data_IF_719521061183
#
_entry.id   IF_719521061183
#
_cell.length_a   1.000
_cell.length_b   1.000
_cell.length_c   1.000
_cell.angle_alpha   90.00
_cell.angle_beta   90.00
_cell.angle_gamma   90.00
#
_symmetry.space_group_name_H-M   'P 1'
#
loop_
_entity.id
_entity.type
_entity.pdbx_description
1 polymer ?
#
# COMPACT_ATOMS: atom_id res chain seq x y z
N UNK A 1 18.35 27.46 6.21
CA UNK A 1 19.56 26.64 5.14
C UNK A 1 19.16 25.65 4.12
N UNK A 2 18.03 25.78 3.65
CA UNK A 2 17.34 26.23 2.57
C UNK A 2 16.34 26.92 2.52
N UNK A 3 15.93 27.94 3.32
CA UNK A 3 14.53 28.99 3.13
C UNK A 3 14.93 30.31 2.83
N UNK A 4 15.74 30.95 1.98
CA UNK A 4 15.16 32.07 1.84
C UNK A 4 15.42 32.36 0.40
N UNK A 5 14.25 33.60 -0.40
CA UNK A 5 14.63 34.24 -1.15
C UNK A 5 14.54 33.77 -2.88
N UNK A 6 13.61 33.56 -3.49
CA UNK A 6 13.02 33.66 -4.39
C UNK A 6 11.80 33.90 -5.14
N UNK A 7 11.06 35.30 -4.86
CA UNK A 7 9.86 35.86 -5.46
C UNK A 7 10.70 36.19 -6.80
N UNK A 8 10.59 35.28 -7.89
CA UNK A 8 10.79 35.58 -9.00
C UNK A 8 9.56 34.57 -9.55
N UNK A 9 8.47 35.78 -10.16
CA UNK A 9 7.19 35.35 -11.10
C UNK A 9 8.44 34.79 -12.42
N UNK A 10 8.63 33.55 -12.41
CA UNK A 10 9.03 32.72 -13.87
C UNK A 10 7.37 32.33 -14.48
N UNK A 11 6.77 32.90 -15.28
CA UNK A 11 5.85 32.39 -15.96
C UNK A 11 5.63 31.30 -16.98
N UNK A 12 7.39 30.86 -16.76
CA UNK A 12 7.79 29.50 -17.50
C UNK A 12 7.79 28.46 -16.78
N UNK A 13 8.16 28.54 -15.48
CA UNK A 13 8.58 27.59 -14.42
C UNK A 13 7.06 26.73 -13.80
N UNK A 14 6.19 27.49 -13.80
CA UNK A 14 4.57 27.36 -13.72
C UNK A 14 4.12 25.91 -14.45
N UNK A 15 4.01 25.87 -16.17
CA UNK A 15 4.05 24.84 -16.76
C UNK A 15 5.06 23.62 -16.01
N UNK A 16 6.11 23.73 -15.96
CA UNK A 16 6.92 22.73 -15.93
C UNK A 16 6.83 22.27 -14.53
N UNK A 17 6.18 23.00 -13.79
CA UNK A 17 5.93 22.33 -12.15
C UNK A 17 4.60 21.86 -12.69
N UNK A 18 3.66 21.90 -13.27
CA UNK A 18 2.67 21.63 -13.63
C UNK A 18 3.01 19.75 -14.56
N UNK A 19 3.63 19.86 -15.19
CA UNK A 19 4.11 19.09 -15.61
C UNK A 19 4.69 17.91 -14.85
N UNK A 20 5.69 18.47 -14.14
CA UNK A 20 6.47 17.70 -13.30
C UNK A 20 5.41 16.69 -11.67
N UNK A 21 4.69 17.69 -11.25
CA UNK A 21 3.46 17.90 -10.74
C UNK A 21 2.64 16.31 -11.26
N UNK A 22 2.06 16.45 -12.07
CA UNK A 22 0.81 15.74 -13.20
C UNK A 22 1.60 14.25 -13.57
N UNK A 23 2.91 14.37 -13.75
CA UNK A 23 4.19 13.34 -13.58
C UNK A 23 3.94 12.15 -13.07
N UNK A 24 4.16 13.31 -11.92
CA UNK A 24 5.01 12.57 -10.62
C UNK A 24 3.64 11.81 -9.91
N UNK A 25 2.47 12.36 -10.26
CA UNK A 25 0.91 11.99 -9.48
C UNK A 25 0.44 10.46 -10.17
N UNK A 26 0.30 10.71 -11.38
CA UNK A 26 0.26 9.45 -12.62
C UNK A 26 1.71 8.16 -12.57
N UNK A 27 2.58 8.59 -11.96
CA UNK A 27 3.69 6.97 -12.09
C UNK A 27 3.26 7.17 -10.51
N UNK A 28 2.83 7.64 -9.46
CA UNK A 28 2.69 7.40 -8.05
C UNK A 28 1.23 6.87 -8.29
N UNK A 29 0.08 6.65 -9.00
CA UNK A 29 -0.99 6.10 -9.35
C UNK A 29 -0.77 4.82 -9.55
N UNK A 30 -0.30 4.61 -10.72
CA UNK A 30 -0.06 3.71 -11.81
C UNK A 30 0.82 3.02 -10.95
N UNK A 31 1.86 2.69 -9.47
CA UNK A 31 2.71 2.21 -9.21
C UNK A 31 1.86 1.58 -7.93
N UNK A 32 1.08 2.12 -7.43
CA UNK A 32 0.01 1.70 -6.69
C UNK A 32 -0.50 0.81 -6.86
N UNK A 33 -1.68 0.81 -8.19
CA UNK A 33 -2.35 -0.04 -8.71
C UNK A 33 -1.60 -1.12 -9.18
N UNK A 34 -0.18 -1.59 -9.65
CA UNK A 34 0.15 -2.78 -10.70
C UNK A 34 1.10 -3.28 -9.40
N UNK A 35 1.23 -2.25 -7.97
CA UNK A 35 1.56 -3.47 -6.77
C UNK A 35 0.35 -4.45 -6.13
N UNK A 36 -0.74 -3.42 -6.12
CA UNK A 36 -1.88 -4.31 -5.79
C UNK A 36 -2.17 -5.35 -6.58
N UNK A 37 -2.89 -5.29 -7.64
CA UNK A 37 -3.00 -6.25 -9.07
C UNK A 37 -1.94 -6.96 -8.87
N UNK A 38 -0.52 -7.42 -8.75
CA UNK A 38 0.22 -8.46 -8.60
C UNK A 38 0.24 -8.91 -7.25
N UNK A 39 -0.21 -8.58 -6.31
CA UNK A 39 -0.07 -9.05 -5.20
C UNK A 39 -1.71 -9.78 -5.19
N UNK A 40 -2.59 -9.25 -5.91
CA UNK A 40 -4.17 -10.22 -6.05
C UNK A 40 -3.47 -11.18 -6.46
N UNK A 41 -2.83 -11.09 -8.15
CA UNK A 41 -2.58 -12.02 -8.76
C UNK A 41 -1.69 -13.77 -7.94
N UNK A 42 -0.58 -12.79 -7.35
CA UNK A 42 -0.21 -14.07 -6.62
C UNK A 42 -0.47 -14.35 -5.56
N UNK A 43 -1.56 -14.28 -4.88
CA UNK A 43 -2.33 -14.13 -4.03
C UNK A 43 -3.29 -15.69 -4.34
N UNK A 44 -3.76 -15.21 -5.47
CA UNK A 44 -4.94 -16.08 -6.56
C UNK A 44 -3.85 -17.34 -7.08
N UNK A 45 -2.87 -17.28 -7.32
CA UNK A 45 -1.81 -18.59 -7.82
C UNK A 45 -1.89 -19.48 -6.50
N UNK A 46 -1.11 -18.51 -5.68
CA UNK A 46 -1.16 -19.80 -4.16
C UNK A 46 -1.99 -20.38 -3.57
N UNK A 47 -3.41 -19.94 -3.84
CA UNK A 47 -4.59 -20.34 -3.54
C UNK A 47 -5.24 -21.73 -4.22
N UNK A 48 -4.61 -21.63 -5.74
CA UNK A 48 -5.22 -22.61 -6.64
C UNK A 48 -4.07 -22.91 -7.54
N UNK A 49 -2.92 -22.42 -7.48
CA UNK A 49 -2.23 -23.67 -8.56
C UNK A 49 -1.99 -23.05 -9.40
N UNK A 50 -2.86 -22.30 -10.08
CA UNK A 50 -2.67 -22.07 -11.64
C UNK A 50 -1.70 -21.37 -12.16
N UNK A 51 -1.42 -21.28 -13.07
CA UNK A 51 -0.75 -20.25 -13.94
C UNK A 51 -0.86 -18.71 -13.58
N UNK A 52 0.90 -18.19 -13.29
CA UNK A 52 0.32 -16.86 -13.20
C UNK A 52 -0.47 -16.13 -13.94
N UNK A 53 -0.64 -15.93 -15.44
CA UNK A 53 -1.05 -15.65 -16.69
C UNK A 53 -2.65 -15.82 -16.50
N UNK A 54 -3.31 -17.33 -16.26
CA UNK A 54 -4.69 -16.84 -15.75
C UNK A 54 -4.84 -16.20 -15.14
N UNK A 55 -4.17 -16.27 -13.26
CA UNK A 55 -4.71 -16.05 -11.86
C UNK A 55 -4.74 -13.98 -12.60
N UNK A 56 -3.44 -13.42 -12.48
CA UNK A 56 -3.80 -12.42 -13.60
C UNK A 56 -5.05 -11.84 -14.28
N UNK A 57 -5.51 -12.76 -15.42
CA UNK A 57 -6.65 -12.51 -16.27
C UNK A 57 -7.82 -12.67 -15.36
N UNK A 58 -7.69 -13.21 -14.71
CA UNK A 58 -8.94 -13.63 -13.60
C UNK A 58 -9.12 -12.60 -13.06
N UNK A 59 -8.23 -12.06 -12.45
CA UNK A 59 -8.20 -10.64 -11.38
C UNK A 59 -8.78 -9.80 -12.30
N UNK A 60 -7.99 -9.03 -13.23
CA UNK A 60 -8.76 -8.16 -13.59
C UNK A 60 -9.50 -8.31 -14.32
N UNK A 61 -10.38 -9.21 -15.05
CA UNK A 61 -11.76 -9.61 -15.10
C UNK A 61 -12.70 -9.06 -13.77
N UNK A 62 -12.35 -9.72 -12.54
CA UNK A 62 -13.08 -9.92 -11.54
C UNK A 62 -13.30 -8.09 -10.43
N UNK A 63 -11.82 -7.67 -11.03
CA UNK A 63 -11.59 -6.02 -11.23
C UNK A 63 -12.88 -4.92 -11.62
N UNK A 64 -12.12 -5.25 -13.16
CA UNK A 64 -13.41 -4.56 -14.47
C UNK A 64 -14.89 -4.54 -13.55
N UNK A 65 -15.40 -6.21 -13.60
CA UNK A 65 -16.92 -6.32 -13.07
C UNK A 65 -17.22 -5.86 -12.17
N UNK A 66 -16.70 -5.67 -10.79
CA UNK A 66 -16.89 -5.08 -9.59
C UNK A 66 -16.87 -3.57 -9.74
N UNK A 67 -16.00 -2.59 -10.32
CA UNK A 67 -15.51 -1.07 -10.71
C UNK A 67 -17.44 -1.04 -11.35
N UNK A 68 -17.22 -1.65 -12.22
CA UNK A 68 -18.99 -1.32 -13.41
C UNK A 68 -20.33 -1.05 -12.58
N UNK A 69 -20.27 -2.29 -11.81
CA UNK A 69 -21.49 -1.97 -10.84
C UNK A 69 -21.45 -1.60 -9.73
N UNK A 70 -20.62 -1.15 -8.83
CA UNK A 70 -20.68 -0.18 -7.72
C UNK A 70 -20.96 0.68 -7.16
N UNK A 71 -21.10 1.73 -8.45
CA UNK A 71 -21.80 3.42 -7.74
C UNK A 71 -20.49 3.75 -6.57
N UNK A 72 -20.68 4.61 -6.20
CA UNK A 72 -20.28 5.10 -4.55
C UNK A 72 -20.84 4.64 -3.31
N UNK A 73 -22.67 4.15 -3.12
CA UNK A 73 -22.80 3.22 -2.13
C UNK A 73 -21.68 1.96 -1.88
N UNK A 74 -21.89 1.08 -3.13
CA UNK A 74 -21.44 -0.12 -3.14
C UNK A 74 -19.96 -0.21 -2.56
N UNK A 75 -19.32 0.72 -2.88
CA UNK A 75 -17.96 1.22 -2.32
C UNK A 75 -17.42 1.28 -1.16
N UNK A 76 -18.43 1.95 0.00
CA UNK A 76 -18.50 2.37 0.99
C UNK A 76 -18.85 0.45 1.96
N UNK A 77 -20.35 0.04 0.94
CA UNK A 77 -20.49 -0.84 1.79
C UNK A 77 -19.15 -2.46 1.50
N UNK A 78 -18.50 -2.22 0.08
CA UNK A 78 -17.34 -3.23 -0.02
C UNK A 78 -16.46 -2.70 1.30
N UNK A 79 -15.65 -1.45 1.25
CA UNK A 79 -14.60 -1.51 2.02
C UNK A 79 -14.93 -1.89 3.71
N UNK A 80 -16.26 -1.64 4.19
CA UNK A 80 -16.23 -1.78 5.29
C UNK A 80 -16.31 -3.46 5.74
N UNK A 81 -17.21 -4.26 5.00
CA UNK A 81 -16.69 -5.26 4.75
C UNK A 81 -15.46 -6.04 4.36
N UNK A 82 -14.39 -5.65 3.68
CA UNK A 82 -13.09 -5.71 3.12
C UNK A 82 -12.52 -5.48 5.07
N UNK A 83 -12.57 -4.73 5.49
CA UNK A 83 -12.13 -4.39 7.45
C UNK A 83 -12.00 -5.56 8.15
N UNK A 84 -13.72 -5.87 7.58
CA UNK A 84 -14.01 -7.04 8.87
C UNK A 84 -13.41 -8.62 8.40
N UNK A 85 -13.51 -8.68 7.14
CA UNK A 85 -12.97 -10.04 6.62
C UNK A 85 -11.15 -9.79 7.06
N UNK A 86 -10.45 -9.13 6.50
CA UNK A 86 -8.75 -9.22 6.95
C UNK A 86 -8.99 -8.89 8.60
N UNK A 87 -9.44 -8.68 9.50
CA UNK A 87 -9.73 -8.96 10.98
C UNK A 87 -9.60 -10.04 11.48
N UNK A 88 -10.81 -10.62 10.92
CA UNK A 88 -11.23 -12.23 11.57
C UNK A 88 -9.95 -13.47 10.53
N UNK A 89 -9.41 -12.86 9.28
CA UNK A 89 -8.53 -13.66 8.90
C UNK A 89 -7.30 -13.24 9.62
N UNK A 90 -6.74 -12.26 9.57
CA UNK A 90 -5.65 -11.81 10.85
C UNK A 90 -5.87 -13.15 12.22
N UNK A 91 -6.96 -13.06 12.38
CA UNK A 91 -7.14 -13.18 14.28
C UNK A 91 -6.74 -15.27 13.79
N UNK A 92 -7.23 -15.17 12.71
CA UNK A 92 -7.56 -17.29 12.65
C UNK A 92 -5.92 -17.09 12.31
N UNK A 93 -5.70 -16.83 11.29
CA UNK A 93 -3.84 -16.74 11.07
C UNK A 93 -3.13 -17.31 12.00
N UNK A 94 -3.25 -15.96 12.82
CA UNK A 94 -2.45 -15.71 13.94
C UNK A 94 -2.50 -16.86 15.25
N UNK A 95 -3.98 -17.27 15.52
CA UNK A 95 -3.99 -18.40 16.30
C UNK A 95 -3.62 -19.67 15.39
N UNK A 96 -3.87 -19.98 14.40
CA UNK A 96 -3.24 -21.37 14.22
C UNK A 96 -1.51 -21.41 14.11
N UNK A 97 -1.10 -20.21 13.74
CA UNK A 97 0.34 -20.30 13.78
C UNK A 97 0.58 -20.43 14.96
N UNK A 98 0.48 -19.60 15.74
CA UNK A 98 0.56 -20.00 17.23
C UNK A 98 0.64 -21.45 17.45
N UNK A 99 -0.34 -22.10 17.02
CA UNK A 99 -0.54 -23.13 17.75
C UNK A 99 0.31 -24.42 17.05
N UNK A 100 0.64 -24.14 15.77
CA UNK A 100 1.65 -24.71 15.00
C UNK A 100 2.96 -24.68 15.33
N UNK A 101 2.85 -23.39 16.00
CA UNK A 101 4.88 -23.06 16.69
C UNK A 101 4.83 -23.33 17.72
N UNK A 102 3.96 -24.00 18.55
CA UNK A 102 3.41 -24.40 20.31
C UNK A 102 4.25 -23.51 20.86
N UNK A 103 3.74 -21.77 21.10
CA UNK A 103 3.91 -21.20 22.16
C UNK A 103 5.12 -20.07 21.97
N UNK A 104 5.34 -18.91 21.98
CA UNK A 104 6.12 -17.58 22.13
C UNK A 104 7.17 -18.29 22.13
N UNK A 105 7.94 -19.58 23.50
CA UNK A 105 9.35 -19.76 23.48
C UNK A 105 9.84 -20.78 22.29
N UNK A 106 8.93 -21.11 21.19
CA UNK A 106 9.73 -22.01 20.01
C UNK A 106 9.45 -21.14 19.11
N UNK A 107 9.04 -19.68 19.38
CA UNK A 107 8.83 -18.75 17.74
C UNK A 107 10.36 -18.40 17.13
N UNK A 108 11.20 -18.29 18.35
CA UNK A 108 11.98 -18.08 17.93
C UNK A 108 13.31 -19.21 17.10
N UNK A 109 13.02 -20.18 17.65
CA UNK A 109 13.57 -21.62 16.95
C UNK A 109 13.20 -21.91 15.69
N UNK A 110 11.53 -22.22 15.83
CA UNK A 110 11.27 -21.99 14.12
C UNK A 110 10.83 -21.26 13.53
N UNK A 111 11.36 -19.99 13.74
CA UNK A 111 11.64 -18.96 12.46
C UNK A 111 13.30 -18.85 12.21
N UNK A 112 13.84 -19.24 12.95
CA UNK A 112 15.60 -19.51 11.95
C UNK A 112 14.82 -21.29 11.58
N UNK A 113 14.21 -21.69 11.63
CA UNK A 113 13.99 -23.07 10.33
C UNK A 113 12.84 -22.87 8.93
N UNK A 114 12.17 -21.64 9.42
CA UNK A 114 11.28 -20.97 8.28
C UNK A 114 11.73 -21.07 6.89
N UNK A 115 12.21 -21.85 6.24
CA UNK A 115 12.47 -21.77 4.42
C UNK A 115 11.43 -21.80 3.63
N UNK A 116 10.92 -21.26 3.26
CA UNK A 116 10.04 -21.37 2.01
C UNK A 116 10.00 -22.40 0.97
N UNK A 117 9.15 -23.04 0.85
CA UNK A 117 8.95 -24.25 -0.03
C UNK A 117 9.62 -24.43 -1.56
N UNK A 118 8.78 -22.38 -2.37
CA UNK A 118 9.54 -21.81 -3.51
C UNK A 118 10.44 -20.79 -3.48
N UNK A 119 11.89 -21.78 -3.98
CA UNK A 119 12.87 -20.62 -3.80
C UNK A 119 13.44 -20.58 -5.29
N UNK A 120 13.84 -19.15 -5.30
CA UNK A 120 14.61 -18.46 -6.46
C UNK A 120 16.11 -19.28 -6.01
N UNK A 121 16.55 -19.72 -6.89
CA UNK A 121 18.20 -20.71 -6.83
C UNK A 121 19.20 -19.33 -7.18
N UNK A 122 20.14 -18.96 -6.24
CA UNK A 122 20.37 -18.29 -6.33
C UNK A 122 21.07 -17.11 -5.21
N UNK A 123 19.73 -16.88 -4.73
CA UNK A 123 19.68 -15.58 -3.49
C UNK A 123 19.28 -15.77 -2.06
N UNK A 124 20.01 -15.20 -1.89
CA UNK A 124 20.50 -15.07 0.31
C UNK A 124 18.90 -14.93 0.92
N UNK A 125 17.98 -14.32 -0.03
CA UNK A 125 16.69 -13.22 0.44
C UNK A 125 15.86 -13.88 0.88
N UNK A 126 16.04 -15.80 0.61
CA UNK A 126 15.05 -16.46 1.55
C UNK A 126 15.13 -17.09 2.68
N UNK A 127 16.45 -16.90 3.29
CA UNK A 127 16.98 -17.20 4.49
C UNK A 127 16.65 -16.70 6.07
N UNK A 128 16.18 -17.36 6.73
CA UNK A 128 15.68 -16.46 8.05
C UNK A 128 16.98 -15.48 8.69
N UNK A 129 16.96 -14.21 8.97
CA UNK A 129 17.78 -13.33 9.56
C UNK A 129 18.07 -14.03 10.62
N UNK A 130 19.30 -13.60 10.95
CA UNK A 130 19.55 -14.51 12.44
C UNK A 130 19.51 -13.13 13.36
N UNK A 131 18.76 -12.13 12.72
CA UNK A 131 18.88 -10.64 13.53
C UNK A 131 17.65 -10.00 13.28
N UNK A 132 16.24 -11.22 13.05
CA UNK A 132 14.79 -10.79 12.96
C UNK A 132 14.30 -10.76 14.14
N UNK A 133 14.73 -10.91 15.24
CA UNK A 133 14.10 -10.67 16.52
C UNK A 133 14.61 -9.12 16.96
N UNK A 134 15.33 -8.41 16.18
CA UNK A 134 16.07 -6.94 16.51
C UNK A 134 15.55 -6.54 15.98
N UNK A 135 14.64 -5.48 16.44
CA UNK A 135 13.53 -4.21 15.87
C UNK A 135 14.57 -3.20 15.20
N UNK A 136 15.18 -2.81 16.23
CA UNK A 136 16.18 -1.64 15.49
C UNK A 136 17.92 -2.07 15.68
N UNK A 137 18.12 -2.42 13.95
CA UNK A 137 18.77 -3.05 13.39
C UNK A 137 20.22 -2.21 14.04
N UNK A 138 21.80 -2.49 13.72
CA UNK A 138 22.62 -2.05 13.80
C UNK A 138 23.04 -0.28 12.67
N UNK A 139 23.75 0.69 12.92
CA UNK A 139 23.26 1.80 12.36
C UNK A 139 23.58 1.77 11.23
N UNK A 140 25.25 1.15 11.35
CA UNK A 140 26.39 1.38 10.04
C UNK A 140 26.06 0.38 8.95
N UNK A 141 26.41 -0.71 9.98
CA UNK A 141 26.72 -2.42 9.37
C UNK A 141 25.20 -2.98 8.54
N UNK A 142 24.13 -2.55 8.67
CA UNK A 142 22.80 -3.05 8.24
C UNK A 142 22.34 -2.87 7.40
N UNK A 143 21.79 -3.97 6.59
CA UNK A 143 21.26 -3.86 4.91
C UNK A 143 20.17 -3.15 5.10
N UNK A 144 19.68 -2.83 6.57
CA UNK A 144 18.25 -1.81 7.15
C UNK A 144 19.03 -1.17 7.91
N UNK A 145 19.21 0.12 7.79
CA UNK A 145 19.68 0.84 9.29
C UNK A 145 18.52 1.36 9.88
N UNK A 146 18.90 1.21 11.01
CA UNK A 146 17.78 1.53 12.27
C UNK A 146 17.37 3.35 11.88
N UNK A 147 18.48 4.45 11.63
CA UNK A 147 18.80 6.04 11.45
C UNK A 147 17.26 6.12 9.94
N UNK A 148 18.08 5.21 9.35
CA UNK A 148 17.00 4.98 7.57
C UNK A 148 15.82 4.35 7.70
N UNK A 149 15.47 3.66 8.01
CA UNK A 149 14.10 3.12 8.97
C UNK A 149 13.26 4.22 9.74
N UNK A 150 13.36 4.82 10.56
CA UNK A 150 12.74 5.52 11.39
C UNK A 150 12.40 6.66 10.94
N UNK A 151 13.61 7.73 9.91
CA UNK A 151 13.44 8.65 9.57
C UNK A 151 12.77 8.81 8.12
N UNK A 152 13.13 7.31 7.71
CA UNK A 152 12.74 7.65 6.15
C UNK A 152 11.22 6.85 6.01
N UNK A 153 10.83 6.02 7.19
CA UNK A 153 9.41 5.52 7.10
C UNK A 153 8.39 6.61 7.59
N UNK A 154 8.71 7.20 8.85
CA UNK A 154 8.37 8.51 9.21
C UNK A 154 7.88 9.35 8.44
N UNK A 155 8.89 10.11 7.50
CA UNK A 155 8.59 10.97 6.13
C UNK A 155 7.69 10.48 5.06
N UNK A 156 8.45 9.11 5.00
CA UNK A 156 7.42 8.68 4.09
C UNK A 156 5.46 8.38 4.35
N UNK A 157 5.44 7.64 5.10
CA UNK A 157 4.24 7.93 6.21
C UNK A 157 3.43 9.34 6.34
N UNK A 158 4.10 10.16 6.48
CA UNK A 158 3.54 11.69 6.88
C UNK A 158 3.03 12.40 5.45
N UNK A 159 4.28 12.31 4.80
CA UNK A 159 3.68 12.19 3.23
C UNK A 159 2.33 11.63 2.32
N UNK A 160 2.31 10.02 2.73
CA UNK A 160 1.40 9.46 2.24
C UNK A 160 0.11 10.05 3.29
N UNK A 161 -0.25 10.10 4.39
CA UNK A 161 -1.37 10.60 4.94
C UNK A 161 -1.36 11.88 4.92
N UNK A 162 -0.51 12.97 4.42
CA UNK A 162 -0.89 13.95 4.10
C UNK A 162 -1.45 14.37 2.38
N UNK A 163 -1.32 13.65 2.04
CA UNK A 163 -1.72 13.37 0.16
C UNK A 163 -2.89 13.09 0.40
N UNK A 164 -3.08 11.65 0.69
CA UNK A 164 -4.41 11.22 0.98
C UNK A 164 -5.36 11.74 1.76
N UNK A 165 -5.48 12.77 2.74
CA UNK A 165 -6.17 13.91 3.60
C UNK A 165 -6.38 14.82 2.34
N UNK A 166 -5.29 15.67 1.34
CA UNK A 166 -5.53 16.38 0.66
C UNK A 166 -6.78 16.26 -0.39
N UNK A 167 -6.27 15.13 -0.58
CA UNK A 167 -7.22 13.96 -2.00
C UNK A 167 -9.36 14.07 -1.46
N UNK A 168 -9.02 13.50 0.05
CA UNK A 168 -10.56 13.49 0.77
C UNK A 168 -10.85 14.91 0.62
N UNK A 169 -9.97 15.98 0.83
CA UNK A 169 -10.55 17.61 1.29
C UNK A 169 -11.25 18.21 0.00
N UNK A 170 -10.11 17.64 -1.10
CA UNK A 170 -10.83 18.29 -1.96
C UNK A 170 -11.90 17.64 -2.99
N UNK A 171 -12.08 16.38 -2.41
CA UNK A 171 -13.40 15.69 -3.09
C UNK A 171 -14.53 15.91 -2.26
N UNK A 172 -14.71 16.18 -0.88
CA UNK A 172 -15.49 16.98 -0.36
C UNK A 172 -15.73 18.64 -0.68
N UNK A 173 -14.75 19.28 -0.85
CA UNK A 173 -14.81 20.57 -1.35
C UNK A 173 -15.61 20.64 -2.70
N UNK A 174 -15.10 19.63 -3.66
CA UNK A 174 -16.34 19.56 -5.24
C UNK A 174 -17.29 19.55 -4.96
N UNK A 175 -18.24 18.57 -4.33
CA UNK A 175 -19.23 18.02 -3.76
C UNK A 175 -20.01 19.07 -3.31
N UNK A 176 -19.55 19.53 -1.95
CA UNK A 176 -20.42 21.29 -1.38
C UNK A 176 -20.56 22.15 -2.48
N UNK A 177 -19.78 22.63 -3.61
CA UNK A 177 -20.14 23.29 -4.69
C UNK A 177 -20.81 22.80 -5.73
N UNK A 178 -20.82 21.49 -6.05
CA UNK A 178 -21.86 20.67 -6.53
C UNK A 178 -23.54 21.35 -5.74
N UNK A 179 -23.45 20.59 -4.96
CA UNK A 179 -24.48 21.10 -4.10
C UNK A 179 -25.33 22.43 -3.82
N UNK A 180 -23.85 23.61 -4.04
CA UNK A 180 -24.72 25.42 -3.97
C UNK A 180 -25.37 25.65 -5.31
N UNK A 181 -24.49 24.70 -6.67
CA UNK A 181 -25.35 25.43 -7.59
C UNK A 181 -26.33 25.00 -8.09
N UNK A 182 -26.79 23.35 -7.44
CA UNK A 182 -27.68 22.73 -7.52
C UNK A 182 -29.59 23.01 -6.67
N UNK A 183 -28.85 23.78 -5.90
CA UNK A 183 -29.96 24.80 -4.57
C UNK A 183 -30.46 26.22 -5.59
N UNK A 184 -31.87 25.90 -6.10
CA UNK A 184 -32.51 27.50 -6.53
C UNK A 184 -32.62 28.24 -5.49
N UNK A 185 -32.18 29.50 -6.27
CA UNK A 185 -32.24 30.33 -5.07
C UNK A 185 -33.57 30.92 -4.78
N UNK A 186 -34.26 30.62 -3.57
CA UNK A 186 -35.38 31.55 -2.33
C UNK A 186 -35.81 32.40 -3.36
N UNK A 187 -37.10 32.80 -4.20
CA UNK A 187 -37.19 33.92 -4.32
C UNK A 187 -37.75 34.83 -3.47
#
# INVERSE_FOLDING_TARGET
IDDAAGSGSSLGGERIRTYLAVLSLLLSVFTKISTDLYSGALFVQVCLGWNLYLSTVLMLVVTALYTIAGGLAAVIYTDTLQTFIMIVGAIILTITAFNKIGGYGNLERVYSMAVPSKIIPNSTCHLPRQDAMHLFRDAVTGDLPWPGMTLGLTILATWYWCTDQTTSLHSTSLRNRKESDSTPFPR
#
